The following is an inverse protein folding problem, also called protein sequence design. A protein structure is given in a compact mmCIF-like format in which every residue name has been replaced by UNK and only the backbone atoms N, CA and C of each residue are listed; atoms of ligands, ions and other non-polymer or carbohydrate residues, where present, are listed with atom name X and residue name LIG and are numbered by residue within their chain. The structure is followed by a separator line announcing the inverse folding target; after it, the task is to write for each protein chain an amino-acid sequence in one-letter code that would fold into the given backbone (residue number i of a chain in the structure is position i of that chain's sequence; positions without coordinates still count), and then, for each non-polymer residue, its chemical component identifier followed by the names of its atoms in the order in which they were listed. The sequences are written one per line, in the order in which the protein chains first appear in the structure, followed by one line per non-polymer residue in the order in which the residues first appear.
data_IF_954177104427
#
_entry.id   IF_954177104427
#
_cell.length_a   1.000
_cell.length_b   1.000
_cell.length_c   1.000
_cell.angle_alpha   90.00
_cell.angle_beta   90.00
_cell.angle_gamma   90.00
#
_symmetry.space_group_name_H-M   'P 1'
#
loop_
_entity.id
_entity.type
_entity.pdbx_description
1 polymer ?
#
# COMPACT_ATOMS: atom_id res chain seq x y z
N UNK A 1 18.17 48.62 -48.70
CA UNK A 1 18.93 48.12 -47.29
C UNK A 1 18.08 47.32 -46.55
N UNK A 2 17.14 46.66 -46.73
CA UNK A 2 15.81 46.00 -45.60
C UNK A 2 15.54 45.00 -45.62
N UNK A 3 16.19 43.66 -46.69
CA UNK A 3 15.90 42.40 -47.05
C UNK A 3 16.57 41.15 -45.83
N UNK A 4 16.85 41.51 -44.96
CA UNK A 4 17.47 40.50 -43.99
C UNK A 4 17.03 40.64 -42.77
N UNK A 5 16.17 41.41 -42.15
CA UNK A 5 15.76 41.26 -41.37
C UNK A 5 14.46 40.18 -40.60
N UNK A 6 13.50 39.75 -41.80
CA UNK A 6 12.73 39.41 -42.12
C UNK A 6 12.97 37.15 -41.69
N UNK A 7 14.17 37.07 -41.97
CA UNK A 7 14.39 35.62 -41.45
C UNK A 7 14.79 35.44 -40.25
N UNK A 8 15.48 36.51 -39.52
CA UNK A 8 15.70 36.43 -38.06
C UNK A 8 14.48 36.45 -37.08
N UNK A 9 13.33 37.54 -37.35
CA UNK A 9 12.57 37.37 -36.53
C UNK A 9 11.60 36.24 -36.50
N UNK A 10 11.84 35.24 -37.92
CA UNK A 10 10.66 33.75 -38.21
C UNK A 10 11.40 32.89 -37.39
N UNK A 11 13.17 32.57 -36.98
CA UNK A 11 13.85 32.01 -36.41
C UNK A 11 13.32 32.09 -34.91
N UNK A 12 13.13 33.45 -34.45
CA UNK A 12 13.26 33.81 -33.01
C UNK A 12 11.26 33.54 -32.95
N UNK A 13 10.79 33.57 -33.37
CA UNK A 13 9.50 33.20 -33.05
C UNK A 13 9.52 31.58 -32.90
N UNK A 14 9.95 31.28 -33.57
CA UNK A 14 9.97 29.46 -33.67
C UNK A 14 10.80 29.00 -32.84
N UNK A 15 11.90 29.83 -32.12
CA UNK A 15 12.28 29.55 -30.56
C UNK A 15 11.49 29.58 -29.53
N UNK A 16 11.14 30.56 -29.74
CA UNK A 16 9.88 31.14 -28.02
C UNK A 16 8.63 30.04 -28.48
N UNK A 17 7.85 29.60 -29.98
CA UNK A 17 7.03 28.49 -29.56
C UNK A 17 7.40 27.06 -29.40
N UNK A 18 9.07 26.87 -29.42
CA UNK A 18 9.70 25.54 -28.72
C UNK A 18 9.78 25.34 -27.32
N UNK A 19 9.24 26.68 -26.59
CA UNK A 19 9.73 26.36 -24.92
C UNK A 19 7.95 26.50 -24.56
N UNK A 20 7.28 26.94 -25.28
CA UNK A 20 5.90 26.66 -24.17
C UNK A 20 5.25 25.36 -24.27
N UNK A 21 5.94 23.99 -25.63
CA UNK A 21 5.70 22.83 -25.64
C UNK A 21 6.19 22.32 -24.65
N UNK A 22 7.22 22.71 -23.32
CA UNK A 22 7.20 22.14 -22.19
C UNK A 22 5.67 22.10 -21.51
N UNK A 23 5.15 20.46 -21.99
CA UNK A 23 4.27 19.74 -21.36
C UNK A 23 4.41 19.49 -20.45
N UNK A 24 3.97 20.04 -19.14
CA UNK A 24 4.04 19.72 -17.72
C UNK A 24 3.60 18.19 -17.55
N UNK A 25 4.45 17.49 -18.06
CA UNK A 25 4.18 15.98 -17.97
C UNK A 25 3.79 16.15 -16.09
N UNK A 26 2.43 16.49 -15.37
CA UNK A 26 2.47 16.57 -14.20
C UNK A 26 2.56 15.00 -13.52
N UNK A 27 3.75 14.35 -13.44
CA UNK A 27 4.00 13.59 -12.74
C UNK A 27 3.05 12.89 -12.20
N UNK A 28 1.70 11.73 -12.78
CA UNK A 28 0.91 11.48 -12.65
C UNK A 28 1.23 10.76 -11.70
N UNK A 29 0.72 10.78 -10.07
CA UNK A 29 1.45 10.20 -8.92
C UNK A 29 1.01 9.21 -8.98
N UNK A 30 2.00 8.07 -9.41
CA UNK A 30 1.62 6.89 -9.29
C UNK A 30 0.98 5.92 -8.09
N UNK A 31 -0.70 5.48 -8.18
CA UNK A 31 -1.21 4.85 -7.30
C UNK A 31 -0.22 3.83 -6.40
N UNK A 32 -0.12 3.77 -5.21
CA UNK A 32 0.38 2.35 -4.26
C UNK A 32 -0.47 1.21 -4.57
N UNK A 33 -1.54 1.52 -4.87
CA UNK A 33 -2.64 -0.12 -5.71
C UNK A 33 -2.70 0.37 -7.18
N UNK A 34 -2.83 -1.21 -7.62
CA UNK A 34 -3.27 -1.58 -8.91
C UNK A 34 -4.69 -1.17 -8.97
N UNK A 35 -5.15 -1.05 -10.22
CA UNK A 35 -6.47 -0.92 -10.09
C UNK A 35 -7.61 -2.15 -9.54
N UNK A 36 -6.65 -3.31 -10.21
CA UNK A 36 -7.21 -4.72 -9.34
C UNK A 36 -7.53 -4.50 -8.20
N UNK A 37 -6.17 -4.43 -7.32
CA UNK A 37 -6.44 -4.52 -6.29
C UNK A 37 -7.04 -3.39 -5.41
N UNK A 38 -7.21 -2.15 -6.09
CA UNK A 38 -8.43 -1.07 -5.48
C UNK A 38 -9.89 -1.99 -5.44
N UNK A 39 -10.14 -3.14 -6.79
CA UNK A 39 -11.31 -3.50 -6.17
C UNK A 39 -11.03 -4.46 -5.56
N UNK A 40 -10.21 -5.55 -5.55
CA UNK A 40 -10.40 -6.44 -4.05
C UNK A 40 -10.35 -5.95 -2.69
N UNK A 41 -9.87 -4.61 -2.54
CA UNK A 41 -9.89 -4.23 -1.16
C UNK A 41 -11.51 -3.38 -1.13
N UNK A 42 -12.00 -2.68 -1.89
CA UNK A 42 -13.39 -2.32 -2.06
C UNK A 42 -14.24 -3.55 -2.07
N UNK A 43 -14.06 -4.44 -2.60
CA UNK A 43 -14.80 -5.73 -2.13
C UNK A 43 -14.97 -6.51 -0.41
N UNK A 44 -13.43 -5.91 -0.32
CA UNK A 44 -13.35 -6.85 1.14
C UNK A 44 -13.99 -5.61 2.23
N UNK A 45 -15.00 -5.72 2.78
CA UNK A 45 -16.11 -4.68 3.53
C UNK A 45 -16.13 -5.01 4.95
N UNK A 46 -15.39 -6.42 5.54
CA UNK A 46 -15.13 -6.88 6.54
C UNK A 46 -13.90 -6.60 6.98
N UNK A 47 -13.29 -6.06 8.11
CA UNK A 47 -12.46 -5.96 8.62
C UNK A 47 -10.73 -6.96 8.45
N UNK A 48 -11.26 -7.91 9.20
CA UNK A 48 -10.97 -9.22 8.91
C UNK A 48 -10.27 -9.06 7.36
N UNK A 49 -11.40 -9.49 6.28
CA UNK A 49 -10.68 -9.39 5.41
C UNK A 49 -10.18 -8.17 4.52
N UNK A 50 -10.33 -7.03 4.75
CA UNK A 50 -9.55 -5.78 4.69
C UNK A 50 -8.15 -6.09 4.88
N UNK A 51 -7.61 -6.49 6.38
CA UNK A 51 -6.55 -6.42 6.76
C UNK A 51 -5.90 -8.30 5.76
N UNK A 52 -6.59 -8.88 5.76
CA UNK A 52 -5.57 -10.19 5.00
C UNK A 52 -5.68 -10.05 3.35
N UNK A 53 -6.40 -8.66 2.54
CA UNK A 53 -6.62 -7.77 1.21
C UNK A 53 -4.97 -7.12 1.69
N UNK A 54 -4.79 -6.40 2.38
CA UNK A 54 -3.49 -5.56 2.51
C UNK A 54 -2.24 -6.19 2.85
N UNK A 55 -2.63 -7.36 4.09
CA UNK A 55 -1.44 -7.86 4.16
C UNK A 55 -0.65 -8.83 2.47
N UNK A 56 -1.82 -9.26 2.11
CA UNK A 56 -1.43 -10.05 0.75
C UNK A 56 -0.90 -8.68 -0.80
N UNK A 57 -0.86 -7.84 -0.18
CA UNK A 57 -0.77 -6.61 -1.17
C UNK A 57 0.60 -6.74 -0.87
N UNK A 58 0.86 -6.34 0.69
CA UNK A 58 2.53 -6.03 0.96
C UNK A 58 3.71 -7.16 0.29
N UNK A 59 2.96 -8.72 0.86
CA UNK A 59 3.20 -9.68 0.62
C UNK A 59 3.91 -9.41 -1.06
N UNK A 60 3.31 -9.23 -1.86
CA UNK A 60 3.15 -8.98 -3.18
C UNK A 60 4.33 -7.77 -3.64
N UNK A 61 4.25 -6.47 -2.91
CA UNK A 61 5.73 -5.51 -2.98
C UNK A 61 6.84 -6.37 -2.54
N UNK A 62 6.87 -7.22 -1.65
CA UNK A 62 8.03 -7.75 -1.22
C UNK A 62 8.59 -8.43 -2.35
N UNK A 63 7.87 -9.92 -2.65
CA UNK A 63 7.90 -10.30 -3.73
C UNK A 63 8.83 -9.43 -5.14
N UNK A 64 7.98 -8.81 -5.63
CA UNK A 64 8.93 -7.83 -6.66
C UNK A 64 9.76 -7.45 -6.34
N UNK A 65 10.38 -7.31 -4.83
CA UNK A 65 11.65 -6.82 -4.55
C UNK A 65 12.27 -7.92 -4.42
N UNK A 66 12.30 -9.10 -4.43
CA UNK A 66 13.03 -10.55 -4.52
C UNK A 66 13.01 -10.61 -2.78
N UNK A 67 12.44 -10.42 -2.39
CA UNK A 67 12.48 -10.58 -0.60
C UNK A 67 11.49 -11.55 -0.19
N UNK A 68 11.60 -12.66 0.13
CA UNK A 68 11.22 -13.52 1.06
C UNK A 68 10.40 -12.85 2.36
N UNK A 69 9.83 -12.72 2.37
CA UNK A 69 8.81 -12.79 3.71
C UNK A 69 8.09 -13.83 4.56
N UNK A 70 7.88 -14.92 3.72
CA UNK A 70 6.81 -15.90 4.26
C UNK A 70 5.80 -16.15 4.20
N UNK A 71 4.92 -15.20 3.78
CA UNK A 71 3.74 -14.88 3.47
C UNK A 71 2.96 -15.80 2.31
N UNK A 72 1.20 -15.81 2.82
CA UNK A 72 0.96 -16.85 1.68
C UNK A 72 0.81 -16.91 0.25
N UNK A 73 0.81 -17.41 -0.59
CA UNK A 73 1.12 -17.36 -2.07
C UNK A 73 -0.31 -16.90 -2.45
N UNK A 74 -0.99 -16.18 -3.30
CA UNK A 74 -2.38 -16.43 -3.97
C UNK A 74 -2.55 -17.63 -4.78
N UNK A 75 -3.64 -17.97 -4.14
CA UNK A 75 -4.17 -19.20 -4.78
C UNK A 75 -3.98 -18.95 -6.22
N UNK A 76 -3.78 -20.31 -7.04
CA UNK A 76 -3.73 -19.73 -8.91
C UNK A 76 -5.06 -19.49 -9.09
N UNK A 77 -6.27 -19.80 -8.33
CA UNK A 77 -7.70 -19.08 -9.16
C UNK A 77 -8.36 -18.09 -8.30
N UNK A 78 -7.44 -17.35 -7.57
CA UNK A 78 -7.66 -15.51 -7.14
C UNK A 78 -6.63 -15.12 -7.74
N UNK A 79 -5.43 -15.59 -8.43
CA UNK A 79 -4.52 -15.02 -9.08
C UNK A 79 -5.17 -13.84 -10.44
N UNK A 80 -6.34 -14.51 -11.19
CA UNK A 80 -7.07 -13.49 -12.23
C UNK A 80 -7.34 -12.18 -11.61
N UNK A 81 -7.95 -12.11 -10.27
CA UNK A 81 -8.85 -11.25 -9.51
C UNK A 81 -7.91 -10.32 -9.28
N UNK A 82 -6.75 -10.82 -8.70
CA UNK A 82 -5.50 -9.87 -8.49
C UNK A 82 -4.63 -8.91 -9.49
N UNK A 83 -4.76 -9.66 -10.73
CA UNK A 83 -4.40 -8.96 -11.77
C UNK A 83 -2.57 -8.83 -11.98
N UNK A 84 -1.65 -8.32 -12.45
CA UNK A 84 -0.59 -8.54 -13.10
C UNK A 84 0.17 -7.90 -11.78
N UNK A 85 1.25 -8.33 -10.98
CA UNK A 85 2.31 -7.76 -9.95
C UNK A 85 2.40 -6.21 -10.02
N UNK A 86 2.21 -6.11 -9.39
CA UNK A 86 2.80 -4.22 -8.99
C UNK A 86 4.24 -3.63 -10.18
N UNK A 87 4.05 -2.79 -10.74
CA UNK A 87 5.52 -2.42 -11.47
C UNK A 87 5.69 -1.09 -10.59
N UNK A 88 7.51 -0.73 -10.94
CA UNK A 88 7.76 0.42 -10.53
C UNK A 88 9.20 0.72 -9.93
N UNK A 89 9.84 1.76 -9.81
CA UNK A 89 11.15 1.35 -9.05
C UNK A 89 11.29 1.08 -7.52
N UNK A 90 12.52 0.31 -7.43
CA UNK A 90 12.83 -0.20 -5.98
C UNK A 90 12.27 0.87 -4.52
N UNK A 91 12.38 2.57 -5.26
CA UNK A 91 11.84 3.26 -4.38
C UNK A 91 10.77 3.56 -3.87
N UNK A 92 9.78 3.22 -5.58
CA UNK A 92 8.49 3.27 -5.50
C UNK A 92 8.08 2.15 -4.80
N UNK A 93 8.45 0.72 -4.86
CA UNK A 93 8.01 -0.39 -4.01
C UNK A 93 8.09 -0.18 -2.63
N UNK A 94 9.15 0.44 -2.12
CA UNK A 94 9.03 1.05 -0.82
C UNK A 94 8.18 1.28 0.19
N UNK A 95 7.87 2.53 -0.90
CA UNK A 95 6.70 3.52 -0.98
C UNK A 95 5.43 2.75 -0.69
N UNK A 96 5.17 2.05 -1.55
CA UNK A 96 3.76 1.35 -1.36
C UNK A 96 3.54 0.39 -0.76
N UNK A 97 4.99 -0.22 0.63
CA UNK A 97 5.22 -1.44 1.10
C UNK A 97 4.85 -0.28 2.45
N UNK A 98 5.24 1.29 2.48
CA UNK A 98 4.83 1.86 4.03
C UNK A 98 3.24 2.40 3.66
N UNK A 99 2.83 2.97 2.74
CA UNK A 99 1.34 3.09 2.53
C UNK A 99 0.35 2.32 2.60
N UNK A 100 0.85 0.90 2.01
CA UNK A 100 0.14 -0.45 2.80
C UNK A 100 -0.36 -0.03 3.88
N UNK A 101 1.00 -0.24 4.82
CA UNK A 101 1.14 -0.58 5.95
C UNK A 101 0.12 0.77 6.69
N UNK A 102 0.45 1.87 6.49
CA UNK A 102 0.12 2.99 6.91
C UNK A 102 -1.85 2.97 6.98
N UNK A 103 -2.23 2.34 5.83
CA UNK A 103 -3.63 1.93 5.75
C UNK A 103 -3.80 0.98 6.53
N UNK A 104 -3.07 0.43 6.86
CA UNK A 104 -3.99 -1.18 7.51
C UNK A 104 -3.86 -0.74 8.82
N UNK A 105 -2.90 -0.02 9.04
CA UNK A 105 -2.99 0.50 10.77
C UNK A 105 -4.52 1.30 11.08
N UNK A 106 -4.46 2.57 9.72
CA UNK A 106 -5.97 3.80 9.67
C UNK A 106 -7.01 2.60 9.98
N UNK A 107 -7.39 2.14 8.79
CA UNK A 107 -8.77 0.76 8.69
C UNK A 107 -8.76 0.01 10.14
N UNK A 108 -7.87 -0.51 11.06
CA UNK A 108 -7.88 -1.11 12.13
C UNK A 108 -8.37 0.07 13.16
N UNK A 109 -7.79 1.55 13.10
CA UNK A 109 -8.02 2.67 14.12
C UNK A 109 -9.12 2.97 14.04
N UNK A 110 -9.55 3.04 12.69
CA UNK A 110 -11.00 3.58 12.13
C UNK A 110 -12.30 2.35 12.61
N UNK A 111 -11.81 1.50 12.54
CA UNK A 111 -12.74 0.52 13.52
C UNK A 111 -12.91 0.32 15.14
N UNK A 112 -11.54 0.50 15.75
CA UNK A 112 -11.39 0.85 16.98
C UNK A 112 -12.43 2.09 17.38
N UNK A 113 -12.21 3.27 16.72
CA UNK A 113 -13.05 4.46 16.99
C UNK A 113 -13.96 4.24 16.72
N UNK A 114 -14.86 3.41 15.89
CA UNK A 114 -15.92 3.53 15.15
C UNK A 114 -16.58 2.11 15.60
N UNK A 115 -16.90 1.32 16.71
CA UNK A 115 -17.30 -0.23 16.87
C UNK A 115 -18.27 -0.39 16.06
N UNK A 116 -18.32 -1.13 14.52
CA UNK A 116 -19.27 -1.75 14.21
C UNK A 116 -20.14 -2.16 15.21
N UNK A 117 -21.41 -1.69 15.50
CA UNK A 117 -22.59 -2.15 16.06
C UNK A 117 -23.66 -3.38 14.85
N UNK A 118 -22.89 -4.61 14.87
CA UNK A 118 -23.56 -5.32 14.19
C UNK A 118 -25.32 -5.10 14.60
N UNK A 119 -25.65 -4.85 13.85
CA UNK A 119 -27.48 -4.90 14.23
C UNK A 119 -28.05 -5.91 15.11
N UNK A 120 -27.94 -6.09 16.09
CA UNK A 120 -28.67 -7.16 16.39
C UNK A 120 -29.69 -7.88 16.06
N UNK A 121 -29.83 -8.22 15.09
CA UNK A 121 -31.22 -8.79 13.81
C UNK A 121 -30.78 -10.28 14.84
N UNK A 122 -32.48 -10.13 15.65
CA UNK A 122 -32.55 -11.28 16.79
C UNK A 122 -32.58 -12.92 16.18
N UNK A 123 -32.81 -12.86 14.97
CA UNK A 123 -32.03 -14.01 13.99
C UNK A 123 -30.96 -14.83 13.89
N UNK A 124 -29.82 -13.53 14.05
CA UNK A 124 -28.68 -14.47 13.93
C UNK A 124 -28.55 -15.45 14.66
N UNK A 125 -28.30 -16.68 14.18
CA UNK A 125 -27.26 -17.63 15.19
C UNK A 125 -26.12 -17.30 16.14
N UNK A 126 -25.77 -17.80 17.41
CA UNK A 126 -24.49 -17.40 18.34
C UNK A 126 -23.73 -17.38 17.29
N UNK A 127 -23.80 -18.74 16.62
CA UNK A 127 -22.15 -18.70 15.89
C UNK A 127 -21.61 -17.58 15.38
N UNK A 128 -22.65 -16.69 14.13
CA UNK A 128 -22.88 -15.73 13.95
C UNK A 128 -22.27 -14.66 14.77
N UNK A 129 -22.66 -14.11 15.35
CA UNK A 129 -22.51 -13.41 16.73
C UNK A 129 -21.02 -13.19 17.20
N UNK A 130 -20.56 -14.61 17.40
CA UNK A 130 -19.23 -14.78 17.82
C UNK A 130 -18.09 -14.62 17.22
N UNK A 131 -18.60 -14.93 15.41
CA UNK A 131 -17.58 -14.73 14.34
C UNK A 131 -17.49 -13.20 14.21
N UNK A 132 -18.51 -12.41 14.09
CA UNK A 132 -18.45 -10.69 14.11
C UNK A 132 -17.50 -10.54 15.25
N UNK A 133 -17.80 -10.96 16.31
CA UNK A 133 -17.15 -10.28 17.74
C UNK A 133 -15.33 -10.51 17.37
N UNK A 134 -15.16 -11.41 17.02
CA UNK A 134 -14.37 -12.09 16.59
C UNK A 134 -13.35 -11.60 15.67
N UNK A 135 -13.73 -10.62 14.65
CA UNK A 135 -13.10 -9.83 13.62
C UNK A 135 -12.28 -8.85 13.75
N UNK A 136 -12.69 -7.94 14.48
CA UNK A 136 -11.86 -6.98 14.88
C UNK A 136 -10.21 -7.58 15.78
N UNK A 137 -10.67 -8.64 16.66
CA UNK A 137 -9.27 -8.84 17.99
C UNK A 137 -8.57 -9.48 16.70
N UNK A 138 -9.22 -10.69 16.11
CA UNK A 138 -8.45 -11.13 14.37
C UNK A 138 -7.54 -10.31 13.34
N UNK A 139 -7.92 -9.14 12.55
CA UNK A 139 -7.47 -8.39 11.88
C UNK A 139 -6.33 -7.78 12.48
N UNK A 140 -6.36 -7.49 13.82
CA UNK A 140 -5.42 -6.95 14.62
C UNK A 140 -3.92 -8.31 15.06
N UNK A 141 -4.29 -9.06 15.38
CA UNK A 141 -3.52 -10.33 15.32
C UNK A 141 -2.93 -10.82 14.34
N UNK A 142 -3.53 -10.51 13.01
CA UNK A 142 -3.08 -11.10 12.09
C UNK A 142 -2.33 -10.41 11.31
N UNK A 143 -2.40 -8.78 10.93
CA UNK A 143 -1.72 -7.87 10.80
C UNK A 143 -0.26 -8.00 11.76
N UNK A 144 -0.40 -7.97 12.98
CA UNK A 144 0.91 -8.29 13.81
C UNK A 144 1.61 -9.18 13.64
N UNK A 145 1.09 -10.13 12.72
CA UNK A 145 1.93 -11.59 12.78
C UNK A 145 2.38 -11.25 11.45
N UNK A 146 1.89 -10.35 10.28
CA UNK A 146 2.46 -10.39 9.31
C UNK A 146 3.60 -9.33 9.69
N UNK A 147 3.30 -8.01 10.40
CA UNK A 147 4.27 -7.26 10.91
C UNK A 147 5.97 -8.31 11.40
N UNK A 148 5.78 -8.88 12.07
CA UNK A 148 6.66 -9.94 13.04
C UNK A 148 7.52 -10.37 11.53
N UNK A 149 6.86 -11.03 10.21
CA UNK A 149 7.13 -11.51 9.35
C UNK A 149 8.22 -9.80 8.55
N UNK A 150 7.93 -8.92 8.65
CA UNK A 150 8.39 -8.15 7.59
C UNK A 150 9.39 -7.46 8.51
N UNK A 151 9.47 -7.64 9.71
CA UNK A 151 10.65 -6.68 10.68
C UNK A 151 12.33 -7.04 10.32
N UNK A 152 12.44 -8.69 10.17
CA UNK A 152 13.63 -9.27 9.46
C UNK A 152 14.17 -8.68 8.35
N UNK A 153 12.90 -8.97 7.49
CA UNK A 153 13.46 -8.53 6.01
C UNK A 153 13.95 -6.98 5.54
N UNK A 154 12.82 -6.03 5.97
CA UNK A 154 13.47 -4.41 6.54
C UNK A 154 14.70 -3.95 6.89
N UNK A 155 14.57 -4.62 8.08
CA UNK A 155 16.00 -4.67 8.72
C UNK A 155 17.08 -5.04 7.93
N UNK A 156 17.15 -6.56 7.06
CA UNK A 156 18.02 -6.80 6.47
C UNK A 156 18.01 -5.78 4.71
N UNK A 157 16.93 -4.80 4.42
CA UNK A 157 17.03 -3.97 3.28
C UNK A 157 17.58 -2.16 3.76
N UNK A 158 17.65 -2.37 5.27
CA UNK A 158 17.82 -1.05 5.66
C UNK A 158 20.25 -1.22 5.31
N UNK A 159 20.35 -2.61 6.03
CA UNK A 159 21.44 -2.67 5.92
C UNK A 159 22.28 -3.16 4.43
N UNK A 160 21.51 -3.25 3.30
CA UNK A 160 21.98 -2.91 2.18
C UNK A 160 21.55 -2.02 1.17
N UNK A 161 20.64 -0.29 1.92
CA UNK A 161 20.11 0.09 1.01
C UNK A 161 21.59 1.67 1.12
N UNK A 162 21.76 2.34 0.32
CA UNK A 162 22.79 3.25 0.54
C UNK A 162 22.38 4.22 0.19
N UNK A 163 20.93 4.74 -0.44
CA UNK A 163 20.39 6.21 -0.56
C UNK A 163 19.02 5.93 0.45
N UNK A 164 19.58 7.40 1.04
CA UNK A 164 19.06 8.16 2.51
C UNK A 164 17.37 7.90 2.04
N UNK A 165 16.64 8.27 1.32
CA UNK A 165 15.19 8.28 0.75
C UNK A 165 14.72 6.57 0.74
N UNK A 166 15.73 5.82 0.61
CA UNK A 166 15.01 4.32 0.52
C UNK A 166 15.12 4.07 2.12
N UNK A 167 16.28 4.08 2.42
CA UNK A 167 16.66 4.22 3.96
C UNK A 167 15.17 4.69 5.07
N UNK A 168 14.65 6.20 4.69
CA UNK A 168 14.01 6.61 5.40
C UNK A 168 12.24 6.01 5.29
N UNK A 169 12.10 5.50 3.99
CA UNK A 169 11.07 4.73 4.17
C UNK A 169 11.06 3.12 4.61
N UNK A 170 12.28 2.76 4.39
CA UNK A 170 12.34 1.42 4.96
C UNK A 170 11.98 1.24 6.66
N UNK A 171 12.48 2.70 7.34
CA UNK A 171 12.50 2.73 8.63
C UNK A 171 11.06 3.45 8.83
N UNK A 172 10.80 4.20 8.62
CA UNK A 172 9.20 4.35 8.29
C UNK A 172 8.45 3.29 8.74
N UNK A 173 8.64 1.92 7.33
CA UNK A 173 7.49 0.76 7.71
C UNK A 173 8.42 0.00 8.78
N UNK A 174 9.59 0.10 9.25
CA UNK A 174 10.16 -0.59 10.65
C UNK A 174 8.83 0.19 11.66
N UNK A 175 8.92 1.28 11.81
CA UNK A 175 7.95 2.00 13.02
C UNK A 175 6.52 1.67 13.20
N UNK A 176 6.07 1.64 11.88
CA UNK A 176 4.65 0.96 12.07
C UNK A 176 4.46 -0.16 12.08
N UNK A 177 5.60 -1.09 11.88
CA UNK A 177 5.38 -2.81 12.25
C UNK A 177 5.73 -2.87 13.89
N UNK A 178 6.28 -2.07 14.67
CA UNK A 178 6.47 -2.14 15.89
C UNK A 178 5.38 -1.72 16.38
N UNK A 179 4.42 -0.20 15.90
CA UNK A 179 3.35 -0.15 16.45
C UNK A 179 2.40 -1.25 16.56
N UNK A 180 1.90 -1.46 15.27
CA UNK A 180 1.14 -2.44 14.91
C UNK A 180 1.77 -4.35 15.97
N UNK A 181 2.68 -4.49 15.92
CA UNK A 181 2.84 -5.61 17.19
C UNK A 181 2.46 -5.01 18.32
N UNK A 182 2.62 -3.69 19.13
CA UNK A 182 2.39 -3.20 20.09
C UNK A 182 0.82 -3.29 20.48
N UNK A 183 0.40 -3.16 19.47
CA UNK A 183 -1.23 -3.02 19.27
C UNK A 183 -1.62 -4.14 20.27
N UNK A 184 -1.00 -5.55 19.71
CA UNK A 184 -2.10 -6.80 20.11
C UNK A 184 -2.01 -6.57 21.91
N UNK A 185 -1.46 -6.10 22.64
CA UNK A 185 -1.68 -5.75 23.95
C UNK A 185 -2.52 -5.35 24.51
N UNK A 186 -3.14 -4.16 23.71
CA UNK A 186 -4.19 -3.80 24.02
C UNK A 186 -5.81 -4.26 23.52
N UNK A 187 -6.06 -6.08 23.30
CA UNK A 187 -6.51 -6.43 23.02
C UNK A 187 -7.23 -6.98 24.52
N UNK A 188 -8.53 -7.23 24.42
CA UNK A 188 -8.85 -7.93 25.56
C UNK A 188 -8.46 -9.41 25.62
N UNK A 189 -7.89 -9.63 26.74
CA UNK A 189 -8.30 -11.47 26.63
C UNK A 189 -9.10 -12.34 26.34
#
# INVERSE_FOLDING_TARGET
MYKFRLPLLAIIAALLLGIFLSTDAAAQRRDYMTDAESDVVREAQDIDLRIDVLVKMIDRRFSVLNVNVGGAAIPTKESEKWGPAPTGTRMEILDDIRKLLDKAVDDVDNVAMHPVKYDIDKNRSDKQKQKDEMRFPSSVKNLAAAARRYQPALKSLIDSSKDEKERGLILASLESCGEIISSTTKLPN
#
